data_IF_643678176074
#
_entry.id   IF_643678176074
#
_cell.length_a   1.000
_cell.length_b   1.000
_cell.length_c   1.000
_cell.angle_alpha   90.00
_cell.angle_beta   90.00
_cell.angle_gamma   90.00
#
_symmetry.space_group_name_H-M   'P 1'
#
loop_
_entity.id
_entity.type
_entity.pdbx_description
1 polymer ?
#
# COMPACT_ATOMS: atom_id res chain seq x y z
N UNK A 1 8.40 0.54 18.76
CA UNK A 1 7.79 1.58 18.29
C UNK A 1 6.78 2.59 19.50
N UNK A 2 6.42 3.48 19.40
CA UNK A 2 5.36 4.11 20.21
C UNK A 2 4.29 3.77 19.92
N UNK A 3 3.32 3.42 20.14
CA UNK A 3 1.49 3.19 19.09
C UNK A 3 1.08 4.55 19.04
N UNK A 4 0.36 4.42 17.64
CA UNK A 4 -0.60 5.83 17.99
C UNK A 4 -1.98 5.61 17.98
N UNK A 5 -2.38 6.57 18.55
CA UNK A 5 -3.74 6.64 19.09
C UNK A 5 -4.33 7.70 18.92
N UNK A 6 -5.79 7.88 18.78
CA UNK A 6 -6.24 8.58 18.92
C UNK A 6 -6.38 9.44 20.08
N UNK A 7 -6.45 11.19 20.14
CA UNK A 7 -6.40 12.06 20.74
C UNK A 7 -7.42 12.89 21.25
N UNK A 8 -8.21 12.87 19.80
CA UNK A 8 -9.39 13.63 19.46
C UNK A 8 -10.25 12.96 18.28
N UNK A 9 -11.23 13.11 18.32
CA UNK A 9 -12.07 12.21 17.51
C UNK A 9 -12.38 12.54 16.36
N UNK A 10 -11.72 12.02 15.41
CA UNK A 10 -12.02 11.83 13.87
C UNK A 10 -13.31 12.48 13.39
N UNK A 11 -14.02 13.61 12.89
CA UNK A 11 -14.79 14.13 12.11
C UNK A 11 -15.58 13.20 11.23
N UNK A 12 -17.10 12.79 11.20
CA UNK A 12 -17.42 12.21 10.28
C UNK A 12 -17.15 12.18 8.48
N UNK A 13 -16.50 13.81 8.36
CA UNK A 13 -16.44 14.14 7.11
C UNK A 13 -15.01 14.85 7.44
N UNK A 14 -13.79 14.12 7.34
CA UNK A 14 -12.79 14.73 7.25
C UNK A 14 -12.43 15.56 6.22
N UNK A 15 -11.55 16.88 6.73
CA UNK A 15 -11.39 17.85 5.78
C UNK A 15 -10.36 17.81 4.76
N UNK A 16 -9.03 16.99 5.59
CA UNK A 16 -7.63 16.66 4.95
C UNK A 16 -6.75 16.64 5.96
N UNK A 17 -5.87 15.92 5.97
CA UNK A 17 -4.73 15.65 6.64
C UNK A 17 -3.65 16.54 6.71
N UNK A 18 -2.66 16.95 8.10
CA UNK A 18 -1.60 17.42 8.12
C UNK A 18 -1.13 16.76 9.35
N UNK A 19 0.41 17.48 9.28
CA UNK A 19 1.62 17.36 10.52
C UNK A 19 2.08 17.91 11.47
N UNK A 20 2.21 18.25 12.08
CA UNK A 20 2.23 19.05 13.60
C UNK A 20 3.31 18.27 13.66
N UNK A 21 4.94 18.72 13.60
CA UNK A 21 5.97 18.15 13.62
C UNK A 21 6.48 18.63 14.93
N UNK A 22 6.10 19.59 15.75
CA UNK A 22 6.32 20.01 17.05
C UNK A 22 5.49 19.02 18.33
N UNK A 23 4.54 18.63 18.02
CA UNK A 23 3.32 17.47 18.75
C UNK A 23 3.70 16.23 18.29
N UNK A 24 3.79 15.67 17.11
CA UNK A 24 4.10 14.52 16.56
C UNK A 24 3.48 13.68 16.12
N UNK A 25 2.36 14.95 15.60
CA UNK A 25 0.84 14.25 15.87
C UNK A 25 0.17 14.41 14.11
N UNK A 26 -1.08 13.81 13.46
CA UNK A 26 -1.48 14.19 12.44
C UNK A 26 -2.72 14.66 13.14
N UNK A 27 -3.29 15.87 12.35
CA UNK A 27 -4.27 17.29 12.47
C UNK A 27 -4.91 16.66 11.30
N UNK A 28 -6.37 16.22 11.89
CA UNK A 28 -7.37 16.15 10.60
C UNK A 28 -8.58 16.69 11.18
N UNK A 29 -9.25 18.36 10.82
CA UNK A 29 -10.43 18.89 11.07
C UNK A 29 -9.59 18.78 12.78
N UNK A 30 -10.70 18.77 13.33
CA UNK A 30 -10.75 18.76 14.88
C UNK A 30 -9.88 17.54 15.41
N UNK A 31 -9.58 16.56 14.92
CA UNK A 31 -8.94 15.26 15.28
C UNK A 31 -7.87 15.44 15.77
N UNK A 32 -7.17 14.34 16.00
CA UNK A 32 -5.82 14.53 16.15
C UNK A 32 -5.64 13.00 16.19
N UNK A 33 -4.35 12.23 15.88
CA UNK A 33 -3.81 10.85 16.15
C UNK A 33 -1.99 11.26 16.60
N UNK A 34 -1.72 10.65 17.69
CA UNK A 34 -0.29 10.76 18.02
C UNK A 34 0.17 10.16 19.41
N UNK A 35 1.16 9.34 18.97
CA UNK A 35 2.48 10.21 18.39
C UNK A 35 2.74 9.01 17.00
N UNK A 36 3.20 10.04 16.11
CA UNK A 36 3.03 9.70 14.71
C UNK A 36 4.75 10.25 14.48
N UNK A 37 5.99 9.73 14.10
CA UNK A 37 7.08 9.62 13.81
C UNK A 37 7.40 10.41 12.47
N UNK A 38 7.87 11.58 12.21
CA UNK A 38 8.18 12.19 11.18
C UNK A 38 8.48 11.20 10.04
N UNK A 39 9.15 10.35 10.09
CA UNK A 39 9.88 9.41 9.29
C UNK A 39 8.65 8.74 8.78
N UNK A 40 7.32 8.36 9.32
CA UNK A 40 5.80 8.03 8.87
C UNK A 40 5.08 8.42 8.40
N UNK A 41 4.94 9.98 8.70
CA UNK A 41 4.72 11.01 7.77
C UNK A 41 5.66 11.35 6.18
N UNK A 42 7.19 11.46 6.54
CA UNK A 42 7.66 11.53 5.51
C UNK A 42 7.76 10.17 4.24
N UNK A 43 7.46 9.38 4.54
CA UNK A 43 7.11 8.36 4.16
C UNK A 43 6.72 8.15 2.45
N UNK A 44 7.66 7.93 1.74
CA UNK A 44 7.34 8.33 -0.18
C UNK A 44 7.55 6.50 -0.82
N UNK A 45 7.01 6.17 -1.62
CA UNK A 45 7.06 5.71 -2.71
C UNK A 45 6.55 6.00 -3.98
N UNK A 46 7.56 6.04 -4.77
CA UNK A 46 7.99 6.53 -5.72
C UNK A 46 7.47 8.00 -6.01
N UNK A 47 8.14 8.85 -4.63
CA UNK A 47 7.72 10.12 -5.05
C UNK A 47 6.28 10.83 -3.80
N UNK A 48 5.47 9.78 -4.01
CA UNK A 48 4.16 10.21 -3.55
C UNK A 48 4.10 9.60 -2.18
N UNK A 49 3.51 10.16 -1.12
CA UNK A 49 2.85 10.26 0.38
C UNK A 49 2.17 9.63 0.75
N UNK A 50 2.26 8.52 1.45
CA UNK A 50 1.72 6.87 1.08
C UNK A 50 0.36 7.48 2.29
N UNK A 51 0.79 8.02 3.17
CA UNK A 51 -0.63 8.24 4.89
C UNK A 51 -1.34 9.74 4.05
N UNK A 52 -0.76 10.36 2.98
CA UNK A 52 -1.58 11.10 2.40
C UNK A 52 -2.69 11.08 1.47
N UNK A 53 -1.61 9.72 0.76
CA UNK A 53 -2.49 9.20 -0.41
C UNK A 53 -3.98 8.43 0.14
N UNK A 54 -3.32 7.33 1.11
CA UNK A 54 -3.86 6.48 1.56
C UNK A 54 -5.51 7.51 2.40
N UNK A 55 -5.31 8.64 3.21
CA UNK A 55 -6.35 9.09 3.76
C UNK A 55 -7.12 9.67 2.44
N UNK A 56 -6.76 10.47 1.78
CA UNK A 56 -7.03 11.17 0.82
C UNK A 56 -8.35 10.28 -0.17
N UNK A 57 -8.01 9.12 -0.03
CA UNK A 57 -9.10 8.48 -0.49
C UNK A 57 -9.97 8.36 -0.01
N UNK A 58 -9.64 7.46 1.48
CA UNK A 58 -10.88 7.78 1.74
C UNK A 58 -11.64 8.44 2.32
N UNK A 59 -11.03 9.61 2.35
CA UNK A 59 -11.86 10.73 2.55
C UNK A 59 -12.51 11.27 1.36
N UNK A 60 -11.77 11.12 0.15
CA UNK A 60 -12.89 11.30 -0.87
C UNK A 60 -14.40 10.16 -1.18
N UNK A 61 -13.89 8.84 -1.12
CA UNK A 61 -14.94 7.92 -0.67
C UNK A 61 -16.14 8.23 0.53
N UNK A 62 -15.48 8.93 2.06
CA UNK A 62 -16.72 9.27 3.07
C UNK A 62 -17.57 10.05 2.52
N UNK A 63 -17.50 10.86 1.34
CA UNK A 63 -18.67 11.44 0.78
C UNK A 63 -19.04 11.56 -0.87
N UNK A 64 -18.78 10.49 -1.25
CA UNK A 64 -18.96 9.69 -1.96
C UNK A 64 -18.61 10.44 -3.22
N UNK A 65 -17.34 10.92 -3.63
CA UNK A 65 -16.52 11.32 -4.71
C UNK A 65 -15.61 10.13 -4.52
N UNK A 66 -14.57 10.32 -5.87
CA UNK A 66 -13.15 9.68 -6.44
C UNK A 66 -12.65 10.73 -5.80
N UNK A 67 -11.02 10.28 -6.08
CA UNK A 67 -9.54 11.26 -5.64
C UNK A 67 -9.56 12.34 -6.37
N UNK A 68 -10.24 12.84 -8.38
CA UNK A 68 -10.27 13.35 -8.93
C UNK A 68 -10.75 14.66 -8.77
N UNK A 69 -11.75 14.48 -7.51
CA UNK A 69 -13.55 15.08 -7.21
C UNK A 69 -13.92 15.09 -7.71
N UNK A 70 -14.36 13.99 -8.51
CA UNK A 70 -15.62 13.66 -9.48
C UNK A 70 -16.95 12.84 -8.55
N UNK A 71 -18.08 12.51 -8.60
CA UNK A 71 -18.79 12.16 -8.44
C UNK A 71 -18.59 10.78 -8.53
N UNK A 72 -18.46 9.81 -7.43
CA UNK A 72 -18.58 8.42 -7.41
C UNK A 72 -19.45 7.65 -8.67
N UNK A 73 -19.03 7.14 -9.34
CA UNK A 73 -20.01 5.95 -10.67
C UNK A 73 -19.57 4.84 -10.51
N UNK A 74 -20.51 3.51 -10.64
CA UNK A 74 -20.67 2.26 -11.05
C UNK A 74 -20.22 1.55 -9.72
N UNK A 75 -19.19 1.02 -9.16
CA UNK A 75 -18.85 -0.04 -7.84
C UNK A 75 -18.24 1.64 -6.93
N UNK A 76 -17.80 2.33 -6.96
CA UNK A 76 -17.63 3.46 -5.93
C UNK A 76 -18.17 4.35 -5.52
N UNK A 77 -19.94 4.09 -6.43
CA UNK A 77 -20.79 4.65 -6.04
C UNK A 77 -21.65 3.87 -4.92
N UNK A 78 -21.00 2.49 -4.40
CA UNK A 78 -21.61 2.00 -3.53
C UNK A 78 -20.68 1.88 -2.38
N UNK A 79 -19.76 3.14 -2.06
CA UNK A 79 -18.69 3.05 -0.76
C UNK A 79 -19.62 3.25 0.39
N UNK A 80 -18.54 3.55 1.43
CA UNK A 80 -19.09 4.08 2.95
C UNK A 80 -19.56 5.55 2.90
N UNK A 81 -20.64 5.49 3.57
CA UNK A 81 -21.02 7.30 3.33
C UNK A 81 -20.86 8.10 4.16
N UNK A 82 -19.35 8.08 5.00
CA UNK A 82 -18.89 8.90 6.02
C UNK A 82 -18.16 8.08 6.58
N UNK A 83 -16.60 8.95 7.54
CA UNK A 83 -15.45 8.15 7.83
C UNK A 83 -15.72 7.30 9.48
N UNK A 84 -15.86 5.88 8.66
CA UNK A 84 -15.94 4.86 9.64
C UNK A 84 -14.71 4.69 10.51
N UNK A 85 -14.75 3.76 11.61
CA UNK A 85 -14.52 3.34 13.07
C UNK A 85 -13.29 2.38 12.35
N UNK A 86 -13.80 1.62 11.34
CA UNK A 86 -12.28 1.03 10.49
C UNK A 86 -11.34 1.12 10.04
N UNK A 87 -11.91 2.61 9.47
CA UNK A 87 -10.61 3.49 8.83
C UNK A 87 -9.85 4.34 9.88
N UNK A 88 -10.63 4.19 10.95
CA UNK A 88 -9.75 4.71 11.80
C UNK A 88 -8.34 3.77 12.29
N UNK A 89 -8.95 2.90 12.91
CA UNK A 89 -8.19 1.50 13.08
C UNK A 89 -7.02 0.97 12.19
N UNK A 90 -7.53 1.25 10.62
CA UNK A 90 -6.47 0.64 9.55
C UNK A 90 -5.69 1.91 9.05
N UNK A 91 -5.86 3.56 9.47
CA UNK A 91 -5.17 4.76 10.06
C UNK A 91 -3.89 4.26 11.22
N UNK A 92 -4.21 3.66 11.74
CA UNK A 92 -3.49 3.58 12.93
C UNK A 92 -2.55 2.42 12.96
N UNK A 93 -3.21 1.37 12.07
CA UNK A 93 -1.78 0.40 11.89
C UNK A 93 -0.96 0.80 10.94
N UNK A 94 -1.53 1.90 9.78
CA UNK A 94 -1.00 1.84 8.78
C UNK A 94 0.63 2.87 8.51
N UNK A 95 0.04 3.50 10.43
CA UNK A 95 1.30 4.34 11.04
C UNK A 95 2.08 3.36 11.71
N UNK A 96 1.48 3.06 12.15
CA UNK A 96 2.27 1.59 12.87
C UNK A 96 3.00 0.77 11.77
N UNK A 97 2.81 0.29 10.98
CA UNK A 97 3.71 -0.37 9.80
C UNK A 97 4.65 0.60 9.26
N UNK A 98 4.32 1.56 9.16
CA UNK A 98 5.06 3.24 8.44
C UNK A 98 6.22 2.84 9.39
N UNK A 99 6.46 3.48 10.82
CA UNK A 99 6.94 3.45 12.02
C UNK A 99 8.02 2.44 12.01
N UNK A 100 7.28 0.74 12.05
CA UNK A 100 8.29 -0.23 12.12
C UNK A 100 8.63 -0.48 10.92
N UNK A 101 8.88 -0.27 9.48
CA UNK A 101 9.48 -0.05 8.18
C UNK A 101 10.50 0.72 8.39
N UNK A 102 10.41 2.07 9.11
CA UNK A 102 11.94 3.13 9.21
C UNK A 102 12.79 2.28 10.42
N UNK A 103 11.85 1.35 11.56
CA UNK A 103 12.86 0.79 12.34
C UNK A 103 13.83 -0.07 11.78
N UNK A 104 13.21 -0.42 10.80
CA UNK A 104 14.24 -1.46 9.60
C UNK A 104 15.07 -1.20 8.89
N UNK A 105 15.14 -0.08 8.46
CA UNK A 105 15.58 0.64 7.42
C UNK A 105 17.18 0.56 7.78
N UNK A 106 17.90 0.86 8.24
CA UNK A 106 19.27 0.68 8.73
C UNK A 106 19.94 -1.01 8.48
N UNK A 107 18.62 -1.77 8.78
CA UNK A 107 18.85 -3.23 8.80
C UNK A 107 18.70 -3.69 7.04
N UNK A 108 17.91 -2.91 6.20
CA UNK A 108 17.60 -3.37 4.81
C UNK A 108 19.00 -2.33 4.20
N UNK A 109 19.27 -1.36 4.35
CA UNK A 109 20.22 -0.80 4.15
C UNK A 109 22.16 -1.69 3.83
N UNK A 110 22.24 -2.20 5.17
CA UNK A 110 23.05 -3.09 5.41
C UNK A 110 23.34 -4.33 4.65
N UNK A 111 22.05 -4.68 4.18
CA UNK A 111 21.56 -5.80 3.99
C UNK A 111 21.68 -5.94 2.11
N UNK A 112 21.07 -4.70 1.58
CA UNK A 112 21.60 -4.52 0.04
C UNK A 112 22.92 -4.07 -0.09
N UNK A 113 23.70 -3.23 0.75
CA UNK A 113 25.08 -2.95 0.49
C UNK A 113 25.76 -4.51 0.39
N UNK A 114 25.48 -5.39 1.40
CA UNK A 114 26.17 -6.64 1.50
C UNK A 114 25.60 -7.46 0.08
N UNK A 115 24.47 -7.48 -0.27
CA UNK A 115 24.10 -8.30 -2.02
C UNK A 115 24.38 -7.17 -2.93
N UNK A 116 24.86 -6.05 -3.25
CA UNK A 116 25.21 -5.40 -4.14
C UNK A 116 26.90 -5.84 -4.31
N UNK A 117 28.12 -5.92 -3.18
CA UNK A 117 29.23 -6.37 -3.06
C UNK A 117 29.34 -8.00 -3.42
N UNK A 118 28.10 -8.96 -3.57
CA UNK A 118 28.31 -10.17 -3.20
C UNK A 118 28.45 -10.80 -4.92
N UNK A 119 28.73 -11.97 -4.97
CA UNK A 119 29.35 -12.57 -5.93
C UNK A 119 27.61 -12.89 -6.80
N UNK A 120 27.62 -12.45 -8.11
CA UNK A 120 26.47 -13.01 -8.53
C UNK A 120 26.49 -14.24 -9.48
N UNK A 121 25.32 -14.53 -9.32
CA UNK A 121 25.59 -15.86 -10.25
C UNK A 121 25.38 -15.34 -11.73
N UNK A 122 26.65 -16.02 -12.50
CA UNK A 122 26.93 -15.94 -13.79
C UNK A 122 25.95 -16.37 -14.82
N UNK A 123 26.23 -16.44 -16.12
CA UNK A 123 25.40 -16.73 -17.42
C UNK A 123 25.82 -18.05 -17.29
N UNK A 124 26.97 -18.38 -17.23
CA UNK A 124 27.88 -19.82 -17.24
C UNK A 124 27.51 -20.49 -16.07
N UNK A 125 27.37 -20.51 -15.16
CA UNK A 125 26.74 -20.85 -13.59
C UNK A 125 25.10 -21.94 -13.99
N UNK A 126 24.75 -20.65 -14.51
CA UNK A 126 23.03 -20.85 -15.12
C UNK A 126 22.97 -21.98 -16.02
N UNK A 127 23.66 -21.60 -17.36
CA UNK A 127 23.96 -22.82 -18.09
C UNK A 127 24.35 -24.38 -17.87
N UNK A 128 25.48 -24.37 -16.76
CA UNK A 128 25.98 -25.92 -15.97
C UNK A 128 25.04 -26.24 -15.32
N UNK A 129 24.01 -25.31 -14.37
CA UNK A 129 22.81 -25.66 -13.79
C UNK A 129 21.63 -25.93 -14.81
N UNK A 130 21.59 -25.73 -16.26
CA UNK A 130 20.44 -26.39 -16.91
C UNK A 130 19.54 -25.33 -16.51
N UNK A 131 19.92 -24.50 -16.22
CA UNK A 131 18.79 -23.25 -16.36
C UNK A 131 18.40 -22.31 -17.22
N UNK A 132 19.67 -22.41 -18.08
CA UNK A 132 19.94 -21.63 -19.33
C UNK A 132 20.02 -22.79 -20.35
N UNK A 133 19.54 -22.83 -21.49
CA UNK A 133 19.03 -21.60 -22.25
C UNK A 133 17.36 -21.75 -21.25
N UNK A 134 16.49 -20.92 -21.14
CA UNK A 134 14.90 -20.69 -20.91
C UNK A 134 14.35 -21.70 -22.34
N UNK A 135 13.60 -23.02 -21.52
CA UNK A 135 13.18 -24.20 -22.59
C UNK A 135 12.12 -23.06 -23.35
N UNK A 136 11.45 -23.26 -24.70
CA UNK A 136 10.68 -23.05 -25.46
C UNK A 136 8.94 -22.88 -24.48
N UNK A 137 8.52 -24.21 -24.17
CA UNK A 137 7.34 -24.20 -22.92
C UNK A 137 7.49 -23.20 -21.99
N UNK A 138 8.26 -22.73 -21.20
CA UNK A 138 8.37 -21.90 -20.23
C UNK A 138 8.24 -19.97 -20.84
N UNK A 139 8.36 -20.03 -22.19
CA UNK A 139 8.21 -18.51 -23.06
C UNK A 139 6.99 -18.30 -23.45
N UNK A 140 5.71 -19.46 -23.50
CA UNK A 140 4.40 -19.37 -23.71
C UNK A 140 3.54 -18.96 -22.88
N UNK A 141 2.76 -17.70 -22.81
CA UNK A 141 1.62 -17.60 -21.77
C UNK A 141 1.53 -18.82 -21.10
N UNK A 142 0.85 -18.77 -19.60
CA UNK A 142 0.26 -19.44 -18.49
C UNK A 142 -1.01 -20.11 -19.82
N UNK A 143 -0.44 -21.87 -19.85
CA UNK A 143 -1.39 -22.39 -20.40
C UNK A 143 -3.24 -21.86 -20.08
N UNK A 144 -3.15 -22.10 -18.64
CA UNK A 144 -4.67 -21.38 -18.06
C UNK A 144 -5.38 -19.88 -19.11
N UNK A 145 -3.79 -19.04 -19.77
CA UNK A 145 -4.66 -17.88 -20.43
C UNK A 145 -5.24 -18.84 -21.93
N UNK A 146 -4.38 -20.02 -22.92
CA UNK A 146 -5.32 -20.07 -23.52
C UNK A 146 -6.34 -21.25 -24.12
N UNK A 147 -6.73 -21.21 -22.61
CA UNK A 147 -8.14 -22.65 -22.95
C UNK A 147 -9.51 -21.39 -23.09
N UNK A 148 -9.95 -21.42 -24.47
CA UNK A 148 -11.39 -20.87 -24.56
C UNK A 148 -12.31 -21.08 -23.33
N UNK A 149 -13.08 -20.24 -22.57
CA UNK A 149 -14.16 -20.08 -21.73
C UNK A 149 -15.00 -20.88 -22.45
N UNK A 150 -15.71 -22.39 -22.07
CA UNK A 150 -16.37 -23.44 -22.54
C UNK A 150 -17.59 -23.16 -21.38
N UNK A 151 -18.14 -22.44 -21.25
CA UNK A 151 -19.73 -22.19 -20.70
C UNK A 151 -20.01 -20.58 -20.42
N UNK A 152 -21.31 -20.63 -20.11
CA UNK A 152 -22.00 -19.19 -19.97
C UNK A 152 -21.25 -18.85 -18.93
N UNK A 153 -21.02 -17.57 -18.62
CA UNK A 153 -20.35 -17.13 -17.19
C UNK A 153 -18.80 -17.17 -17.24
N UNK A 154 -18.19 -17.85 -17.98
CA UNK A 154 -16.65 -18.21 -17.82
C UNK A 154 -16.45 -18.94 -17.06
N UNK A 155 -17.06 -19.88 -16.83
CA UNK A 155 -16.32 -20.65 -15.49
C UNK A 155 -16.04 -21.95 -16.58
N UNK A 156 -14.50 -22.20 -15.34
CA UNK A 156 -13.47 -23.31 -15.84
C UNK A 156 -14.70 -25.07 -14.84
N UNK A 157 -14.70 -26.28 -15.56
CA UNK A 157 -14.91 -27.18 -14.75
C UNK A 157 -13.22 -27.94 -15.11
N UNK A 158 -13.04 -28.06 -13.28
CA UNK A 158 -12.22 -28.35 -12.87
C UNK A 158 -12.12 -29.88 -12.63
N UNK A 159 -11.64 -30.65 -13.71
CA UNK A 159 -11.22 -32.52 -13.33
C UNK A 159 -10.27 -32.95 -12.59
#
# INVERSE_FOLDING_TARGET
GRRPYVRAALPARPPGIAYDAEAGALVIGEGRISPVPAEAWEFTVSGVRVLELWFGRRAAASVGAVPEGADADGLDAVGARGWTPEWTSELLELITVLALLDGVRPRREALAARLAGAARISREELRAAGVLPVPASARRPASVLGHQEEGPEGQFALL
#
